data_IF_844846975235
#
_entry.id   IF_844846975235
#
_cell.length_a   1.000
_cell.length_b   1.000
_cell.length_c   1.000
_cell.angle_alpha   90.00
_cell.angle_beta   90.00
_cell.angle_gamma   90.00
#
_symmetry.space_group_name_H-M   'P 1'
#
loop_
_entity.id
_entity.type
_entity.pdbx_description
1 polymer ?
#
# COMPACT_ATOMS: atom_id res chain seq x y z
N UNK A 1 -0.49 20.56 23.69
CA UNK A 1 -1.42 19.79 23.04
C UNK A 1 -1.53 18.56 25.01
N UNK A 2 -2.38 17.88 24.90
CA UNK A 2 -2.41 16.76 25.52
C UNK A 2 -2.20 15.71 25.37
N UNK A 3 -0.69 15.19 25.59
CA UNK A 3 -0.32 13.86 25.53
C UNK A 3 -0.84 12.68 25.69
N UNK A 4 -2.05 12.72 26.57
CA UNK A 4 -2.82 11.68 27.13
C UNK A 4 -4.22 11.45 26.25
N UNK A 5 -4.02 11.67 25.07
CA UNK A 5 -4.83 11.80 23.83
C UNK A 5 -4.27 10.34 22.80
N UNK A 6 -2.75 10.45 22.76
CA UNK A 6 -2.15 9.67 22.20
C UNK A 6 -2.33 8.37 22.21
N UNK A 7 -2.63 7.33 21.19
CA UNK A 7 -3.12 5.85 21.01
C UNK A 7 -1.88 5.58 20.92
N UNK A 8 -1.02 4.78 21.83
CA UNK A 8 -0.13 3.95 21.62
C UNK A 8 -0.04 3.21 20.54
N UNK A 9 0.94 2.77 19.59
CA UNK A 9 1.00 1.91 18.58
C UNK A 9 1.22 0.15 19.06
N UNK A 10 0.52 -0.49 18.37
CA UNK A 10 0.66 -1.66 18.90
C UNK A 10 1.05 -2.72 17.34
N UNK A 11 2.48 -3.22 18.30
CA UNK A 11 3.37 -3.60 17.51
C UNK A 11 3.39 -5.08 16.94
N UNK A 12 1.97 -5.91 17.28
CA UNK A 12 1.30 -6.62 17.13
C UNK A 12 1.04 -6.69 15.55
N UNK A 13 0.45 -5.79 15.28
CA UNK A 13 -0.21 -5.39 13.99
C UNK A 13 1.23 -5.57 13.18
N UNK A 14 2.01 -5.12 13.59
CA UNK A 14 3.03 -4.70 12.24
C UNK A 14 4.12 -6.10 11.58
N UNK A 15 4.27 -6.10 10.55
CA UNK A 15 4.94 -7.43 10.61
C UNK A 15 6.18 -7.67 11.66
N UNK A 16 6.53 -8.40 11.43
CA UNK A 16 8.13 -8.68 12.49
C UNK A 16 9.14 -8.83 11.82
N UNK A 17 10.67 -7.12 12.27
CA UNK A 17 11.35 -7.30 11.20
C UNK A 17 12.29 -7.87 10.94
N UNK A 18 12.63 -8.88 11.66
CA UNK A 18 13.22 -10.38 11.38
C UNK A 18 12.19 -11.30 11.88
N UNK A 19 11.82 -12.11 10.60
CA UNK A 19 11.04 -13.47 10.54
C UNK A 19 11.95 -14.78 9.85
N UNK A 20 11.93 -15.02 10.36
CA UNK A 20 12.83 -16.23 9.96
C UNK A 20 12.11 -16.88 8.23
N UNK A 21 10.83 -16.89 8.63
CA UNK A 21 10.32 -17.87 7.44
C UNK A 21 10.69 -16.82 6.10
N UNK A 22 10.53 -15.43 6.61
CA UNK A 22 10.85 -14.84 4.99
C UNK A 22 11.96 -14.08 5.53
N UNK A 23 12.75 -15.13 4.78
CA UNK A 23 14.28 -14.96 4.47
C UNK A 23 14.87 -13.38 3.99
N UNK A 24 14.48 -12.61 3.50
CA UNK A 24 14.62 -11.30 2.61
C UNK A 24 14.24 -10.35 4.17
N UNK A 25 13.56 -10.86 5.36
CA UNK A 25 14.00 -10.37 6.62
C UNK A 25 14.90 -10.18 7.27
N UNK A 26 15.53 -11.57 7.52
CA UNK A 26 16.63 -11.70 8.30
C UNK A 26 17.96 -10.57 8.07
N UNK A 27 17.66 -10.76 6.33
CA UNK A 27 19.33 -10.23 5.61
C UNK A 27 18.91 -8.65 5.78
N UNK A 28 17.49 -8.21 6.15
CA UNK A 28 17.62 -6.41 6.10
C UNK A 28 17.42 -6.08 7.43
N UNK A 29 17.12 -6.76 8.45
CA UNK A 29 17.15 -6.79 10.10
C UNK A 29 18.32 -5.99 10.36
N UNK A 30 17.77 -4.72 11.49
CA UNK A 30 18.91 -4.70 11.90
C UNK A 30 19.36 -5.34 13.20
N UNK A 31 20.87 -5.33 13.25
CA UNK A 31 21.86 -6.43 13.67
C UNK A 31 21.93 -6.01 15.40
N UNK A 32 21.71 -4.33 15.29
CA UNK A 32 22.07 -3.63 16.60
C UNK A 32 20.53 -3.26 17.43
N UNK A 33 20.98 -2.81 18.41
CA UNK A 33 19.13 -2.63 19.13
C UNK A 33 18.95 -1.24 18.59
N UNK A 34 17.27 -0.92 18.41
CA UNK A 34 17.18 0.37 17.93
C UNK A 34 17.27 1.27 18.83
N UNK A 35 17.39 2.43 18.89
CA UNK A 35 17.45 3.70 19.56
C UNK A 35 16.47 4.77 18.82
N UNK A 36 16.11 5.12 20.12
CA UNK A 36 15.08 6.16 20.05
C UNK A 36 15.46 7.67 19.89
N UNK A 37 15.43 8.19 18.73
CA UNK A 37 15.43 9.66 18.45
C UNK A 37 14.42 10.78 18.92
N UNK A 38 14.73 11.43 19.38
CA UNK A 38 13.78 12.54 19.90
C UNK A 38 13.62 13.68 18.48
N UNK A 39 12.09 14.07 18.57
CA UNK A 39 11.35 14.21 17.84
C UNK A 39 11.88 15.72 17.50
N UNK A 40 12.03 16.48 16.48
CA UNK A 40 12.50 18.00 16.28
C UNK A 40 11.26 18.82 15.49
N UNK A 41 11.26 19.82 15.60
CA UNK A 41 10.33 20.85 15.10
C UNK A 41 10.38 20.47 13.43
N UNK A 42 11.28 20.26 12.96
CA UNK A 42 11.14 19.89 11.40
C UNK A 42 10.62 18.49 11.33
N UNK A 43 9.93 17.62 12.03
CA UNK A 43 9.10 16.26 11.59
C UNK A 43 7.70 16.77 12.11
N UNK A 44 7.21 18.65 12.88
CA UNK A 44 6.17 18.79 12.59
C UNK A 44 5.53 19.02 11.34
N UNK A 45 5.73 19.48 10.35
CA UNK A 45 5.62 19.86 8.86
C UNK A 45 6.06 18.93 7.39
N UNK A 46 4.96 18.19 6.96
CA UNK A 46 5.50 17.26 6.03
C UNK A 46 5.53 17.90 4.72
N UNK A 47 5.50 17.07 3.73
CA UNK A 47 5.73 17.77 2.60
C UNK A 47 4.00 18.02 2.12
N UNK A 48 3.73 19.34 1.61
CA UNK A 48 2.47 19.73 0.92
C UNK A 48 2.60 19.25 -0.57
N UNK A 49 1.70 18.08 -0.88
CA UNK A 49 1.88 17.14 -1.75
C UNK A 49 0.00 18.40 -2.82
N UNK A 50 0.16 19.21 -4.18
CA UNK A 50 -0.79 19.93 -4.45
C UNK A 50 -0.92 19.07 -5.49
N UNK A 51 -2.32 18.97 -5.78
CA UNK A 51 -3.11 18.78 -7.32
C UNK A 51 -1.95 19.17 -8.52
N UNK A 52 -1.56 20.18 -8.91
CA UNK A 52 -0.16 20.38 -9.62
C UNK A 52 0.34 19.24 -10.32
N UNK A 53 0.62 18.51 -9.22
CA UNK A 53 1.94 17.24 -9.27
C UNK A 53 1.38 16.36 -9.76
N UNK A 54 0.17 15.90 -10.07
CA UNK A 54 -1.22 15.23 -10.29
C UNK A 54 -1.51 15.34 -11.63
N UNK A 55 -0.80 14.39 -12.64
CA UNK A 55 -1.55 14.59 -14.58
C UNK A 55 -2.94 13.83 -14.41
N UNK A 56 -4.18 14.30 -15.23
CA UNK A 56 -4.82 13.95 -15.53
C UNK A 56 -5.18 12.37 -15.73
N UNK A 57 -4.58 11.07 -16.17
CA UNK A 57 -4.35 10.14 -16.33
C UNK A 57 -3.62 9.76 -15.12
N UNK A 58 -2.59 9.79 -14.04
CA UNK A 58 -2.01 9.42 -12.86
C UNK A 58 -3.10 8.58 -12.32
N UNK A 59 -4.41 8.17 -12.22
CA UNK A 59 -5.35 7.32 -11.51
C UNK A 59 -5.29 6.03 -12.39
N UNK A 60 -5.47 6.40 -13.67
CA UNK A 60 -5.77 5.90 -14.62
C UNK A 60 -4.68 4.77 -15.35
N UNK A 61 -3.95 3.76 -14.61
CA UNK A 61 -3.07 2.29 -15.17
C UNK A 61 -3.16 2.27 -16.39
N UNK A 62 -4.42 1.98 -16.87
CA UNK A 62 -4.81 1.72 -17.94
C UNK A 62 -4.40 2.52 -19.79
N UNK A 63 -4.07 3.70 -19.09
CA UNK A 63 -3.79 4.78 -20.24
C UNK A 63 -2.96 6.16 -19.69
N UNK A 64 -2.28 5.30 -18.60
CA UNK A 64 -1.10 6.97 -18.22
C UNK A 64 0.21 6.45 -18.95
N UNK A 65 0.56 5.07 -19.39
CA UNK A 65 1.79 4.72 -19.28
C UNK A 65 1.75 4.37 -21.43
N UNK A 66 0.32 3.95 -22.02
CA UNK A 66 0.19 3.86 -23.07
C UNK A 66 0.50 4.96 -24.26
N UNK A 67 1.45 4.46 -25.05
CA UNK A 67 2.08 5.07 -25.95
C UNK A 67 0.80 5.35 -27.48
N UNK A 68 -0.13 4.57 -27.74
CA UNK A 68 -0.62 4.28 -28.67
C UNK A 68 -2.62 4.16 -28.18
N UNK A 69 -2.78 4.66 -26.89
CA UNK A 69 -4.09 4.72 -26.50
C UNK A 69 -4.69 2.80 -26.70
N UNK A 70 -3.30 1.63 -26.36
CA UNK A 70 -3.69 0.63 -26.60
C UNK A 70 -4.03 0.08 -25.38
N UNK A 71 -4.74 -0.82 -24.88
CA UNK A 71 -4.92 -1.19 -23.56
C UNK A 71 -4.29 -2.44 -22.79
N UNK A 72 -3.41 -2.22 -21.49
CA UNK A 72 -3.01 -3.01 -20.86
C UNK A 72 -3.94 -4.65 -21.32
N UNK A 73 -2.85 -5.49 -21.04
CA UNK A 73 -3.72 -7.08 -20.71
C UNK A 73 -4.23 -7.32 -19.77
N UNK A 74 -4.98 -7.85 -19.75
CA UNK A 74 -5.73 -8.61 -17.88
C UNK A 74 -7.29 -7.90 -17.87
N UNK A 75 -7.83 -8.16 -16.80
CA UNK A 75 -8.82 -8.00 -16.69
C UNK A 75 -8.71 -6.70 -15.94
N UNK A 76 -9.82 -5.04 -16.46
CA UNK A 76 -9.28 -4.39 -15.72
C UNK A 76 -10.07 -4.04 -14.36
N UNK A 77 -9.62 -3.68 -13.18
CA UNK A 77 -10.39 -3.32 -11.85
C UNK A 77 -10.41 -2.09 -10.99
N UNK A 78 -11.18 -1.76 -10.56
CA UNK A 78 -11.65 -0.27 -9.91
C UNK A 78 -10.86 -0.63 -8.19
N UNK A 79 -10.02 -0.10 -8.26
CA UNK A 79 -9.36 0.11 -6.31
C UNK A 79 -9.78 1.47 -5.99
N UNK A 80 -10.65 1.15 -4.97
CA UNK A 80 -10.72 2.56 -4.34
C UNK A 80 -11.60 2.45 -3.07
N UNK A 81 -11.67 3.35 -1.99
CA UNK A 81 -11.61 3.69 -0.71
C UNK A 81 -11.67 5.00 -0.29
N UNK A 82 -11.42 4.74 1.40
CA UNK A 82 -11.01 6.16 1.55
C UNK A 82 -10.29 5.89 2.71
N UNK A 83 -9.03 7.44 2.77
CA UNK A 83 -8.25 7.39 3.75
C UNK A 83 -8.76 8.34 5.32
N UNK A 84 -8.41 7.45 6.59
CA UNK A 84 -9.26 8.55 7.67
C UNK A 84 -8.12 8.22 8.63
N UNK A 85 -7.90 8.83 9.80
CA UNK A 85 -7.24 9.05 10.94
C UNK A 85 -7.89 7.62 11.74
N UNK A 86 -7.47 7.88 12.95
CA UNK A 86 -8.12 6.33 14.06
C UNK A 86 -9.33 6.98 14.35
N UNK A 87 -9.70 8.46 14.58
CA UNK A 87 -10.84 8.65 15.19
C UNK A 87 -11.90 8.53 13.55
N UNK A 88 -11.83 8.22 12.78
CA UNK A 88 -12.75 8.20 11.44
C UNK A 88 -12.87 9.91 10.82
N UNK A 89 -12.02 10.36 10.87
CA UNK A 89 -11.81 11.76 10.61
C UNK A 89 -11.38 11.42 9.22
N UNK A 90 -11.71 11.94 8.02
CA UNK A 90 -11.36 11.73 6.32
C UNK A 90 -9.91 12.60 6.27
N UNK A 91 -8.71 12.32 5.96
CA UNK A 91 -7.91 12.97 5.39
C UNK A 91 -7.77 13.63 3.77
N UNK A 92 -8.30 14.87 3.67
CA UNK A 92 -8.05 15.41 2.55
C UNK A 92 -6.95 15.27 1.95
N UNK A 93 -6.01 15.25 0.63
CA UNK A 93 -5.11 15.96 0.19
C UNK A 93 -3.79 14.91 0.57
N UNK A 94 -4.54 13.61 1.25
CA UNK A 94 -3.08 12.86 1.02
C UNK A 94 -2.62 12.28 -0.02
N UNK A 95 -1.55 12.24 -0.24
CA UNK A 95 -0.70 11.25 -1.86
C UNK A 95 -0.98 10.28 -1.51
N UNK A 96 -1.41 9.65 -2.73
CA UNK A 96 -1.49 7.85 -2.42
C UNK A 96 -0.62 7.58 -3.70
N UNK A 97 0.39 7.15 -4.12
CA UNK A 97 1.26 6.39 -4.66
C UNK A 97 0.96 4.69 -4.94
N UNK A 98 0.56 3.78 -5.74
CA UNK A 98 0.35 2.67 -6.22
C UNK A 98 1.52 1.84 -7.28
N UNK A 99 2.11 1.10 -6.77
CA UNK A 99 3.13 0.09 -7.52
C UNK A 99 2.87 -1.47 -7.56
N UNK A 100 2.35 -2.30 -8.83
CA UNK A 100 2.14 -3.46 -9.17
C UNK A 100 2.91 -4.17 -10.32
N UNK A 101 2.57 -5.34 -10.10
CA UNK A 101 2.91 -6.12 -11.32
C UNK A 101 1.79 -5.90 -12.50
N UNK A 102 2.09 -6.33 -13.79
CA UNK A 102 1.22 -6.61 -14.32
C UNK A 102 0.20 -7.91 -14.17
N UNK A 103 -0.73 -7.93 -15.31
CA UNK A 103 -1.38 -9.48 -15.23
C UNK A 103 -0.32 -10.56 -15.07
N UNK A 104 0.57 -10.83 -15.86
CA UNK A 104 1.28 -12.31 -16.21
C UNK A 104 2.36 -12.11 -14.65
N UNK A 105 1.82 -10.93 -13.55
CA UNK A 105 2.57 -11.06 -12.61
C UNK A 105 4.08 -10.54 -12.78
N UNK A 106 4.58 -9.81 -13.26
CA UNK A 106 5.86 -8.85 -14.00
C UNK A 106 5.93 -7.27 -13.58
N UNK A 107 7.11 -7.23 -13.20
CA UNK A 107 7.23 -6.01 -12.50
C UNK A 107 8.24 -5.25 -13.80
N UNK A 108 7.25 -4.25 -14.11
CA UNK A 108 8.65 -2.98 -14.77
C UNK A 108 9.25 -2.38 -14.47
N UNK A 109 10.16 -3.64 -13.46
CA UNK A 109 11.70 -3.03 -13.56
C UNK A 109 12.66 -3.72 -13.45
N UNK A 110 14.04 -3.15 -13.60
CA UNK A 110 15.76 -4.05 -13.88
C UNK A 110 15.64 -5.58 -13.35
N UNK A 111 15.46 -5.41 -11.51
CA UNK A 111 15.91 -5.95 -11.22
C UNK A 111 14.55 -7.63 -10.86
N UNK A 112 13.53 -7.44 -11.49
CA UNK A 112 12.52 -8.29 -11.85
C UNK A 112 13.00 -9.08 -13.11
N UNK A 113 13.33 -10.42 -12.08
CA UNK A 113 14.34 -11.68 -13.03
C UNK A 113 12.81 -12.86 -13.18
N UNK A 114 11.90 -12.23 -13.16
CA UNK A 114 10.31 -13.33 -13.27
C UNK A 114 10.64 -13.62 -15.06
N UNK A 115 10.62 -14.51 -15.69
CA UNK A 115 10.24 -15.00 -16.60
C UNK A 115 9.33 -14.52 -17.37
N UNK A 116 8.61 -14.53 -16.52
CA UNK A 116 6.80 -13.69 -17.27
C UNK A 116 6.87 -12.70 -18.02
N UNK A 117 6.14 -12.37 -19.13
CA UNK A 117 6.40 -11.20 -20.02
C UNK A 117 6.06 -9.66 -19.67
N UNK A 118 6.66 -8.74 -20.12
CA UNK A 118 6.40 -7.59 -20.03
C UNK A 118 5.13 -7.06 -20.87
N UNK A 119 4.48 -6.43 -19.96
CA UNK A 119 3.25 -5.44 -21.07
C UNK A 119 3.83 -4.31 -21.20
N UNK A 120 4.18 -3.89 -22.79
CA UNK A 120 4.52 -2.48 -23.20
C UNK A 120 3.70 -1.58 -22.59
N UNK A 121 2.45 -1.81 -22.83
CA UNK A 121 1.52 -0.49 -22.21
C UNK A 121 1.03 -0.75 -20.72
N UNK A 122 1.75 -1.10 -20.16
CA UNK A 122 1.44 -0.89 -18.16
C UNK A 122 2.54 -0.78 -17.84
N UNK A 123 2.66 0.80 -16.66
CA UNK A 123 3.96 0.87 -15.95
C UNK A 123 3.94 0.29 -15.18
N UNK A 124 2.45 -0.11 -14.22
CA UNK A 124 2.10 -0.81 -13.15
C UNK A 124 2.15 0.58 -12.00
N UNK A 125 2.80 1.68 -12.43
CA UNK A 125 2.46 2.82 -11.40
C UNK A 125 1.20 3.96 -11.57
N UNK A 126 0.87 4.33 -10.39
CA UNK A 126 0.51 5.24 -10.47
C UNK A 126 -0.12 6.45 -9.73
N UNK A 127 -0.85 7.41 -9.45
CA UNK A 127 -0.86 8.96 -8.14
C UNK A 127 -2.00 9.23 -8.12
N UNK A 128 -2.38 9.22 -7.07
CA UNK A 128 -4.14 10.23 -6.83
C UNK A 128 -4.19 10.81 -5.69
N UNK A 129 -4.74 11.68 -5.15
CA UNK A 129 -4.63 12.96 -4.01
C UNK A 129 -5.93 12.61 -3.62
N UNK A 130 -6.51 11.94 -2.14
CA UNK A 130 -7.76 12.09 -1.76
C UNK A 130 -8.40 13.44 -1.37
N UNK A 131 -9.52 13.53 -2.01
CA UNK A 131 -10.91 14.23 -2.18
C UNK A 131 -10.88 14.74 -0.47
N UNK A 132 -12.25 15.96 -0.47
CA UNK A 132 -12.69 15.96 0.97
C UNK A 132 -13.03 15.15 1.85
N UNK A 133 -13.61 13.83 1.58
CA UNK A 133 -13.99 13.07 2.39
C UNK A 133 -13.42 12.04 2.39
N UNK A 134 -11.62 11.71 1.83
CA UNK A 134 -10.73 11.29 1.70
C UNK A 134 -11.02 9.63 0.50
N UNK A 135 -11.77 10.38 0.21
CA UNK A 135 -12.24 9.57 -1.05
C UNK A 135 -11.04 9.11 -2.02
N UNK A 136 -10.41 8.32 -2.83
CA UNK A 136 -9.73 7.91 -3.78
C UNK A 136 -10.20 6.40 -4.50
N UNK A 137 -9.61 6.81 -5.54
CA UNK A 137 -9.62 5.49 -6.91
C UNK A 137 -9.26 5.21 -7.78
N UNK A 138 -8.17 4.55 -8.29
CA UNK A 138 -7.62 3.77 -9.17
C UNK A 138 -8.58 3.02 -10.59
N UNK A 139 -8.32 3.27 -11.90
CA UNK A 139 -8.54 2.16 -12.38
C UNK A 139 -7.16 1.57 -12.91
N UNK A 140 -7.27 -0.01 -12.84
CA UNK A 140 -5.94 -0.69 -13.23
C UNK A 140 -6.30 -2.20 -13.89
N UNK A 141 -5.44 -2.95 -13.81
CA UNK A 141 -5.27 -4.35 -14.23
C UNK A 141 -5.47 -5.00 -13.24
N UNK A 142 -6.11 -6.05 -13.18
CA UNK A 142 -5.49 -6.99 -12.07
C UNK A 142 -4.12 -7.51 -11.49
N UNK A 143 -3.30 -7.24 -10.79
CA UNK A 143 -2.08 -7.82 -11.02
C UNK A 143 -1.73 -9.75 -10.98
N UNK A 144 -1.32 -10.16 -11.46
CA UNK A 144 -0.89 -11.71 -11.43
C UNK A 144 -0.36 -12.05 -10.39
N UNK A 145 -0.12 -13.03 -9.84
CA UNK A 145 0.75 -13.60 -8.66
C UNK A 145 2.37 -13.89 -9.09
N UNK A 146 3.14 -13.95 -8.43
CA UNK A 146 4.10 -14.48 -9.10
C UNK A 146 5.51 -14.80 -8.10
N UNK A 147 5.60 -15.56 -8.80
CA UNK A 147 7.31 -17.05 -7.88
C UNK A 147 8.46 -15.64 -7.52
N UNK A 148 8.27 -16.23 -6.19
CA UNK A 148 9.74 -15.49 -5.59
C UNK A 148 10.66 -16.50 -4.82
N UNK A 149 12.01 -15.92 -4.94
CA UNK A 149 12.98 -17.02 -3.59
C UNK A 149 12.52 -16.85 -2.54
N UNK A 150 12.19 -17.11 -1.58
CA UNK A 150 12.10 -17.75 -0.16
C UNK A 150 12.96 -18.87 0.66
N UNK A 151 12.62 -19.88 0.58
CA UNK A 151 13.04 -21.16 1.03
C UNK A 151 13.09 -21.87 -0.19
N UNK A 152 13.05 -21.87 -1.44
CA UNK A 152 12.37 -22.65 -2.00
C UNK A 152 12.15 -21.44 -3.62
N UNK A 153 11.23 -21.79 -4.54
CA UNK A 153 10.62 -21.09 -5.10
C UNK A 153 9.04 -21.06 -4.44
N UNK A 154 8.26 -19.79 -3.94
CA UNK A 154 7.35 -19.38 -3.27
C UNK A 154 6.91 -18.31 -3.95
N UNK A 155 5.50 -18.53 -3.56
CA UNK A 155 4.25 -18.01 -4.93
C UNK A 155 3.78 -16.42 -4.11
N UNK A 156 3.78 -15.78 -4.47
CA UNK A 156 3.34 -13.75 -3.76
C UNK A 156 1.71 -14.44 -4.13
N UNK A 157 0.63 -13.58 -3.67
CA UNK A 157 -0.56 -13.24 -3.86
C UNK A 157 -0.94 -12.28 -4.54
N UNK A 158 -1.60 -12.38 -5.48
CA UNK A 158 -1.93 -11.02 -6.07
C UNK A 158 -2.01 -9.66 -5.44
N UNK A 159 -1.19 -8.82 -5.29
CA UNK A 159 -1.35 -7.60 -4.45
C UNK A 159 -0.71 -5.95 -5.35
N UNK A 160 -0.87 -5.11 -4.52
CA UNK A 160 -0.91 -3.90 -5.53
C UNK A 160 -0.18 -2.81 -3.98
N UNK A 161 1.03 -2.86 -4.41
CA UNK A 161 1.40 -1.62 -3.02
C UNK A 161 1.06 0.11 -2.85
N UNK A 162 0.81 0.43 -1.78
CA UNK A 162 0.45 1.58 -1.24
C UNK A 162 1.60 1.87 -0.22
N UNK A 163 1.86 3.44 -0.90
CA UNK A 163 2.51 4.66 -0.43
C UNK A 163 1.64 5.73 0.12
N UNK A 164 1.25 5.91 1.14
CA UNK A 164 0.38 7.34 1.67
C UNK A 164 1.25 7.83 2.36
N UNK A 165 1.32 9.08 1.72
CA UNK A 165 1.74 10.16 2.71
C UNK A 165 0.61 11.20 3.18
N UNK A 166 0.41 11.06 4.44
CA UNK A 166 -0.01 12.02 5.43
C UNK A 166 0.41 13.75 5.48
N UNK A 167 -0.35 14.33 6.34
CA UNK A 167 -0.39 15.92 6.15
C UNK A 167 1.44 16.41 7.00
N UNK A 168 2.12 15.25 7.63
CA UNK A 168 2.96 15.37 8.71
C UNK A 168 4.38 14.72 7.86
N UNK A 169 5.41 14.80 7.75
CA UNK A 169 6.30 14.12 7.73
C UNK A 169 6.63 12.39 8.31
N UNK A 170 6.19 12.16 9.10
CA UNK A 170 5.98 10.80 9.74
C UNK A 170 5.03 9.90 9.49
N UNK A 171 4.27 10.93 8.74
CA UNK A 171 3.34 9.87 8.36
C UNK A 171 3.27 8.98 7.03
N UNK A 172 4.00 8.92 6.84
CA UNK A 172 4.48 7.44 5.67
C UNK A 172 3.88 6.31 5.61
N UNK A 173 2.74 5.76 5.48
CA UNK A 173 2.16 4.32 5.39
C UNK A 173 2.93 3.90 4.40
N UNK A 174 4.16 2.48 4.50
CA UNK A 174 3.86 1.74 3.16
C UNK A 174 3.32 0.51 3.51
N UNK A 175 2.52 0.21 2.53
CA UNK A 175 1.31 -1.15 2.59
C UNK A 175 1.34 -1.92 1.53
N UNK A 176 0.82 -2.87 1.64
CA UNK A 176 -0.08 -3.88 0.54
C UNK A 176 -1.21 -4.17 0.36
N UNK A 177 -1.96 -4.14 -0.63
CA UNK A 177 -3.85 -4.86 -0.63
C UNK A 177 -3.25 -5.98 -1.59
N UNK A 178 -4.05 -6.65 -0.57
CA UNK A 178 -3.84 -8.27 -0.98
C UNK A 178 -6.02 -8.14 -1.60
N UNK A 179 -6.04 -9.42 -2.52
CA UNK A 179 -7.64 -9.82 -2.62
C UNK A 179 -8.28 -10.56 -2.38
N UNK A 180 -9.63 -10.42 -1.78
CA UNK A 180 -10.16 -11.29 -1.34
C UNK A 180 -10.62 -12.43 -2.38
N UNK A 181 -10.23 -13.52 -1.14
CA UNK A 181 -10.76 -15.06 -2.00
C UNK A 181 -9.12 -15.15 -2.86
N UNK A 182 -8.40 -14.72 -2.76
CA UNK A 182 -6.84 -15.56 -3.54
C UNK A 182 -6.24 -16.54 -2.28
N UNK A 183 -6.46 -17.66 -2.63
CA UNK A 183 -6.05 -18.55 -1.71
C UNK A 183 -4.08 -18.56 -1.44
N UNK A 184 -3.51 -18.18 -2.23
CA UNK A 184 -1.99 -17.70 -1.73
C UNK A 184 -1.78 -16.69 -0.66
N UNK A 185 -2.87 -16.01 -0.09
CA UNK A 185 -2.50 -15.05 1.26
C UNK A 185 -2.19 -16.05 2.21
N UNK A 186 -2.84 -17.18 2.60
CA UNK A 186 -2.18 -17.66 3.84
C UNK A 186 -1.00 -18.67 3.84
N UNK A 187 -0.71 -18.88 2.13
CA UNK A 187 0.29 -19.53 1.82
C UNK A 187 1.93 -18.28 2.02
N UNK A 188 1.57 -16.77 2.24
CA UNK A 188 2.57 -15.47 2.21
C UNK A 188 3.37 -16.11 3.23
N UNK A 189 5.05 -15.82 3.28
CA UNK A 189 5.62 -15.46 4.47
C UNK A 189 5.56 -14.27 4.89
N UNK A 190 5.35 -13.29 4.16
CA UNK A 190 5.60 -11.69 4.31
C UNK A 190 3.76 -11.67 5.25
N UNK A 191 3.06 -12.27 4.35
CA UNK A 191 1.36 -11.97 5.51
C UNK A 191 1.67 -12.47 6.62
N UNK A 192 2.44 -13.16 6.62
CA UNK A 192 2.45 -14.40 7.87
C UNK A 192 3.59 -13.51 9.03
N UNK A 193 4.54 -12.79 8.26
CA UNK A 193 5.06 -12.10 9.44
C UNK A 193 4.38 -10.94 10.91
N UNK A 194 2.82 -10.90 10.07
CA UNK A 194 1.86 -10.38 11.01
C UNK A 194 1.41 -11.26 11.85
N UNK A 195 1.60 -11.04 12.97
CA UNK A 195 0.81 -12.18 14.09
C UNK A 195 -0.77 -11.80 14.51
N UNK A 196 -1.03 -10.52 14.54
CA UNK A 196 -2.33 -10.12 14.51
C UNK A 196 -3.44 -10.59 13.64
N UNK A 197 -4.22 -11.48 13.50
CA UNK A 197 -5.34 -11.59 12.30
C UNK A 197 -6.30 -10.97 11.75
N UNK A 198 -6.79 -9.67 12.74
CA UNK A 198 -7.71 -8.73 12.17
C UNK A 198 -6.63 -7.42 11.45
N UNK A 199 -5.51 -7.54 11.89
CA UNK A 199 -4.22 -6.75 10.73
C UNK A 199 -4.25 -7.27 9.69
N UNK A 200 -3.77 -8.98 9.31
CA UNK A 200 -3.89 -9.32 8.30
C UNK A 200 -5.44 -9.05 7.28
N UNK A 201 -6.50 -9.72 7.87
CA UNK A 201 -7.79 -8.75 7.54
C UNK A 201 -8.18 -7.43 6.79
N UNK A 202 -7.45 -6.62 7.60
CA UNK A 202 -7.22 -5.25 7.25
C UNK A 202 -6.58 -4.99 6.06
N UNK A 203 -5.76 -6.04 5.41
CA UNK A 203 -4.33 -5.57 4.36
C UNK A 203 -5.39 -6.66 3.23
N UNK A 204 -6.74 -6.48 3.20
CA UNK A 204 -7.62 -7.56 2.14
C UNK A 204 -8.80 -6.08 1.47
N UNK A 205 -8.43 -6.09 0.52
CA UNK A 205 -9.11 -5.86 -0.61
C UNK A 205 -10.89 -6.30 -0.63
N UNK A 206 -12.07 -5.71 -0.61
CA UNK A 206 -13.05 -6.42 -0.29
C UNK A 206 -13.61 -6.11 -1.59
N UNK A 207 -14.35 -7.25 -2.62
CA UNK A 207 -14.99 -6.88 -3.85
C UNK A 207 -16.59 -5.98 -2.93
N UNK A 208 -16.34 -5.28 -4.25
CA UNK A 208 -17.50 -4.20 -3.93
C UNK A 208 -18.67 -4.64 -5.53
N UNK A 209 -19.51 -5.39 -5.57
CA UNK A 209 -20.69 -5.54 -5.82
C UNK A 209 -21.31 -4.31 -6.50
N UNK A 210 -21.75 -3.53 -5.75
CA UNK A 210 -22.98 -2.41 -5.66
C UNK A 210 -21.61 -1.17 -6.81
N UNK A 211 -20.06 -1.21 -6.79
CA UNK A 211 -19.90 -0.59 -7.61
C UNK A 211 -19.27 -1.40 -8.94
N UNK A 212 -18.85 -2.83 -8.82
CA UNK A 212 -18.71 -3.72 -10.03
C UNK A 212 -19.95 -3.78 -11.08
N UNK A 213 -19.40 -2.53 -12.56
CA UNK A 213 -20.36 -2.41 -13.82
C UNK A 213 -20.38 -3.32 -14.51
N UNK A 214 -21.65 -2.95 -15.13
CA UNK A 214 -22.29 -3.87 -16.63
C UNK A 214 -20.76 -4.42 -17.45
N UNK A 215 -19.97 -4.03 -17.51
CA UNK A 215 -18.77 -4.05 -18.62
C UNK A 215 -17.63 -4.81 -17.86
N UNK A 216 -17.80 -5.69 -16.98
CA UNK A 216 -17.35 -6.90 -16.03
C UNK A 216 -15.71 -6.28 -15.44
N UNK A 217 -16.04 -5.05 -15.38
CA UNK A 217 -15.22 -4.18 -14.24
C UNK A 217 -15.37 -4.36 -13.08
N UNK A 218 -14.42 -5.24 -12.22
CA UNK A 218 -14.76 -5.75 -10.90
C UNK A 218 -14.09 -4.48 -9.59
N UNK A 219 -14.61 -3.87 -8.71
CA UNK A 219 -14.35 -2.97 -7.75
C UNK A 219 -13.93 -3.52 -6.77
N UNK A 220 -12.93 -3.23 -6.33
CA UNK A 220 -12.28 -3.49 -4.76
C UNK A 220 -12.30 -2.10 -3.67
N UNK A 221 -13.02 -2.46 -2.51
CA UNK A 221 -12.88 -1.72 -1.67
C UNK A 221 -11.32 -1.89 -0.51
N UNK A 222 -10.45 -0.64 -0.36
CA UNK A 222 -9.67 -1.13 0.40
C UNK A 222 -9.51 0.38 0.56
N UNK A 223 -10.16 0.56 2.63
CA UNK A 223 -9.99 1.68 3.47
C UNK A 223 -8.77 1.55 4.05
N UNK A 224 -8.30 2.69 4.17
CA UNK A 224 -6.78 3.00 4.70
C UNK A 224 -6.82 3.83 5.46
N UNK A 225 -6.35 3.87 7.01
CA UNK A 225 -5.89 4.32 8.55
C UNK A 225 -4.71 4.52 8.34
N UNK A 226 -5.04 6.26 8.92
CA UNK A 226 -3.51 6.39 9.04
C UNK A 226 -3.87 7.08 10.60
N UNK A 227 -2.20 7.34 11.31
CA UNK A 227 -2.95 7.87 12.53
C UNK A 227 -2.38 9.39 12.13
N UNK A 228 -3.34 10.04 13.29
CA UNK A 228 -3.76 11.76 13.13
C UNK A 228 -2.32 12.23 13.50
N UNK A 229 -2.11 13.39 12.36
CA UNK A 229 -0.65 14.43 12.52
C UNK A 229 -0.78 14.93 13.42
N UNK A 230 -1.36 14.80 15.15
CA UNK A 230 -0.82 15.15 16.53
C UNK A 230 -0.42 13.84 17.03
N UNK A 231 -0.94 12.66 16.68
CA UNK A 231 -0.26 11.70 17.70
C UNK A 231 0.73 11.15 16.58
N UNK A 232 1.31 11.47 15.75
CA UNK A 232 2.74 10.59 14.87
C UNK A 232 3.31 11.86 15.07
N UNK A 233 3.51 12.72 15.45
CA UNK A 233 4.19 14.03 15.84
C UNK A 233 4.72 13.49 17.29
N UNK A 234 3.93 12.69 18.27
CA UNK A 234 4.40 12.30 19.37
C UNK A 234 4.44 10.92 19.34
N UNK A 235 4.91 10.07 18.48
CA UNK A 235 5.12 8.72 18.63
C UNK A 235 6.30 8.32 18.94
N UNK A 236 7.34 8.80 18.89
CA UNK A 236 8.76 8.53 18.76
C UNK A 236 9.18 8.53 20.47
N UNK A 237 8.36 9.67 21.35
CA UNK A 237 8.28 9.77 22.85
C UNK A 237 8.10 8.91 23.36
N UNK A 238 6.86 8.12 23.10
CA UNK A 238 6.02 7.08 23.77
C UNK A 238 6.99 5.48 23.62
N UNK A 239 7.45 5.90 22.49
CA UNK A 239 7.74 4.14 21.93
C UNK A 239 8.68 3.75 21.99
N UNK A 240 9.74 4.61 21.73
CA UNK A 240 11.33 5.15 22.16
C UNK A 240 12.19 4.47 23.54
N UNK A 241 11.05 4.51 24.30
CA UNK A 241 11.77 4.51 25.83
C UNK A 241 11.31 2.96 26.52
#
# INVERSE_FOLDING_TARGET
MNVKSLVKRNYKKQPEIDFPDYKSSSFRAPKNKKISIPSNNSEIFGPIFNKKIIGKLDNDLTLNFSKKKMSPLGHKIIVHGTVSDQFSNPIKGALIEIWQANAAGKYLHQDDKNPAPIDPNFSGCGRSITSSDGSYEFLTIQPGPYPYPNRGIEWRPMHIHFSIFGESFGQRLITQMYFEGDPLINLCPMVNSIADEKAKKSLVGKLDTSRSNIQNILAYKFDIVLRGVKQTYFENRQEGL
#
